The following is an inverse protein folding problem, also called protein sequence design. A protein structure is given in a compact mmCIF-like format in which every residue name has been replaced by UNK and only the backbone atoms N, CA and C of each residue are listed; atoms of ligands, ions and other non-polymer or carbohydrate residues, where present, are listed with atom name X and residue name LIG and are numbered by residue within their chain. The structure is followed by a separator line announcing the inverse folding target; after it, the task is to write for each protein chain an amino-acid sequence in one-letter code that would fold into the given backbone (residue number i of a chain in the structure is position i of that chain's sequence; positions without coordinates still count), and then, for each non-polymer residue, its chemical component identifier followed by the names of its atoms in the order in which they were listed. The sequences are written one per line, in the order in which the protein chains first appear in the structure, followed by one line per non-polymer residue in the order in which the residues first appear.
data_IF_190717020893
#
_entry.id   IF_190717020893
#
_cell.length_a   1.000
_cell.length_b   1.000
_cell.length_c   1.000
_cell.angle_alpha   90.00
_cell.angle_beta   90.00
_cell.angle_gamma   90.00
#
_symmetry.space_group_name_H-M   'P 1'
#
loop_
_entity.id
_entity.type
_entity.pdbx_description
1 polymer ?
#
# COMPACT_ATOMS: atom_id res chain seq x y z
N UNK A 1 -12.50 -40.31 -24.02
CA UNK A 1 -13.57 -38.78 -23.32
C UNK A 1 -13.03 -38.56 -22.02
N UNK A 2 -12.59 -38.95 -20.85
CA UNK A 2 -12.10 -39.05 -19.32
C UNK A 2 -10.79 -37.61 -19.46
N UNK A 3 -9.58 -38.57 -20.62
CA UNK A 3 -9.01 -37.28 -20.62
C UNK A 3 -9.19 -35.96 -21.38
N UNK A 4 -9.91 -35.65 -22.48
CA UNK A 4 -10.42 -34.86 -23.15
C UNK A 4 -11.72 -34.08 -22.55
N UNK A 5 -11.79 -34.20 -21.75
CA UNK A 5 -13.04 -33.46 -20.73
C UNK A 5 -12.04 -32.76 -19.58
N UNK A 6 -11.12 -33.67 -18.99
CA UNK A 6 -10.14 -32.70 -18.09
C UNK A 6 -8.87 -31.87 -18.84
N UNK A 7 -8.96 -31.93 -20.02
CA UNK A 7 -8.16 -30.55 -21.01
C UNK A 7 -8.97 -29.39 -21.17
N UNK A 8 -10.46 -29.98 -21.64
CA UNK A 8 -11.31 -28.99 -21.94
C UNK A 8 -11.59 -28.18 -20.67
N UNK A 9 -11.75 -28.99 -19.28
CA UNK A 9 -11.74 -27.50 -17.90
C UNK A 9 -10.20 -26.84 -17.74
N UNK A 10 -9.76 -27.86 -17.96
CA UNK A 10 -8.24 -26.55 -17.58
C UNK A 10 -8.15 -25.42 -18.63
N UNK A 11 -8.29 -25.44 -20.34
CA UNK A 11 -8.55 -24.21 -20.91
C UNK A 11 -9.52 -23.36 -20.58
N UNK A 12 -11.19 -24.25 -19.97
CA UNK A 12 -12.20 -23.19 -19.45
C UNK A 12 -11.50 -22.68 -18.47
N UNK A 13 -10.64 -23.03 -17.10
CA UNK A 13 -10.18 -22.55 -16.27
C UNK A 13 -9.20 -21.17 -16.65
N UNK A 14 -8.32 -21.94 -17.03
CA UNK A 14 -7.26 -20.39 -17.45
C UNK A 14 -8.08 -19.35 -18.31
N UNK A 15 -9.08 -19.15 -18.56
CA UNK A 15 -10.12 -18.06 -19.40
C UNK A 15 -10.46 -17.31 -18.65
N UNK A 16 -10.80 -17.49 -17.06
CA UNK A 16 -11.37 -17.45 -15.81
C UNK A 16 -10.54 -16.27 -14.70
N UNK A 17 -8.96 -17.14 -15.21
CA UNK A 17 -7.94 -16.93 -14.14
C UNK A 17 -7.30 -15.34 -15.05
N UNK A 18 -7.14 -15.07 -15.65
CA UNK A 18 -7.17 -13.87 -16.63
C UNK A 18 -8.01 -12.43 -16.45
N UNK A 19 -9.37 -12.50 -15.88
CA UNK A 19 -9.91 -11.53 -15.75
C UNK A 19 -9.93 -11.15 -13.62
N UNK A 20 -9.56 -12.06 -13.18
CA UNK A 20 -9.25 -11.84 -12.03
C UNK A 20 -8.44 -10.99 -11.33
N UNK A 21 -7.19 -10.60 -12.38
CA UNK A 21 -6.07 -9.88 -11.64
C UNK A 21 -6.77 -8.21 -12.09
N UNK A 22 -7.56 -7.82 -10.62
CA UNK A 22 -7.04 -6.28 -10.37
C UNK A 22 -6.19 -5.43 -11.02
N UNK A 23 -6.74 -4.76 -11.47
CA UNK A 23 -5.35 -3.24 -12.04
C UNK A 23 -4.95 -3.42 -10.58
N UNK A 24 -3.59 -2.75 -10.13
CA UNK A 24 -2.56 -2.25 -9.33
C UNK A 24 -3.60 -1.07 -9.38
N UNK A 25 -3.45 -0.47 -8.07
CA UNK A 25 -4.23 0.63 -7.57
C UNK A 25 -3.24 1.72 -8.17
N UNK A 26 -4.17 2.78 -8.72
CA UNK A 26 -3.55 4.05 -8.95
C UNK A 26 -2.60 4.80 -7.72
N UNK A 27 -2.07 5.81 -7.98
CA UNK A 27 -1.26 6.34 -7.36
C UNK A 27 -2.69 7.29 -6.09
N UNK A 28 -3.72 7.91 -6.78
CA UNK A 28 -4.66 8.55 -6.79
C UNK A 28 -5.46 7.88 -6.03
N UNK A 29 -5.95 6.72 -6.05
CA UNK A 29 -6.73 6.10 -5.61
C UNK A 29 -5.99 5.39 -3.99
N UNK A 30 -4.78 5.15 -4.17
CA UNK A 30 -3.82 4.82 -3.11
C UNK A 30 -3.47 6.20 -1.99
N UNK A 31 -4.11 7.26 -2.49
CA UNK A 31 -3.68 8.44 -2.04
C UNK A 31 -5.04 8.54 -1.27
N UNK A 32 -6.01 8.77 -2.12
CA UNK A 32 -7.61 9.34 -1.57
C UNK A 32 -7.74 8.17 -0.21
N UNK A 33 -7.66 6.45 -0.47
CA UNK A 33 -7.71 5.58 0.67
C UNK A 33 -6.91 6.38 2.18
N UNK A 34 -5.51 6.72 1.56
CA UNK A 34 -4.76 6.92 2.77
C UNK A 34 -5.45 8.08 3.29
N UNK A 35 -5.57 8.95 2.86
CA UNK A 35 -6.40 10.23 3.60
C UNK A 35 -8.04 10.01 4.43
N UNK A 36 -8.49 9.14 3.59
CA UNK A 36 -9.61 8.50 4.00
C UNK A 36 -9.38 7.91 5.64
N UNK A 37 -7.91 6.86 5.57
CA UNK A 37 -7.66 6.44 7.00
C UNK A 37 -7.50 7.20 8.11
N UNK A 38 -6.66 8.40 7.51
CA UNK A 38 -6.19 9.42 8.81
C UNK A 38 -7.13 10.00 9.12
N UNK A 39 -8.11 10.73 8.06
CA UNK A 39 -9.18 10.97 8.48
C UNK A 39 -10.17 10.88 9.78
N UNK A 40 -10.68 9.29 9.49
CA UNK A 40 -11.00 8.79 10.71
C UNK A 40 -10.72 8.92 11.55
N UNK A 41 -9.36 9.04 12.31
CA UNK A 41 -8.74 8.74 13.47
C UNK A 41 -8.21 10.11 14.02
N UNK A 42 -7.81 11.14 13.06
CA UNK A 42 -7.69 12.44 12.77
C UNK A 42 -8.40 14.13 13.14
N UNK A 43 -9.71 13.55 12.43
CA UNK A 43 -10.75 14.32 12.40
C UNK A 43 -10.29 15.32 11.55
N UNK A 44 -9.61 15.61 10.11
CA UNK A 44 -9.16 16.36 9.66
C UNK A 44 -10.25 17.38 8.51
N UNK A 45 -9.28 18.45 8.69
CA UNK A 45 -10.43 19.93 8.00
C UNK A 45 -10.13 20.07 6.73
N UNK A 46 -10.60 20.32 5.67
CA UNK A 46 -10.62 20.40 4.47
C UNK A 46 -9.14 20.80 4.30
N UNK A 47 -9.01 21.88 4.69
CA UNK A 47 -7.51 22.60 4.32
C UNK A 47 -6.77 21.67 4.74
N UNK A 48 -6.34 20.75 5.68
CA UNK A 48 -5.37 19.48 5.83
C UNK A 48 -5.35 19.06 5.19
N UNK A 49 -6.86 17.95 5.02
CA UNK A 49 -6.97 17.39 4.09
C UNK A 49 -6.24 17.06 2.42
N UNK A 50 -6.35 18.34 1.71
CA UNK A 50 -6.23 19.07 0.67
C UNK A 50 -4.21 19.04 0.78
N UNK A 51 -3.77 20.04 1.57
CA UNK A 51 -2.46 19.73 1.78
C UNK A 51 -2.03 18.50 1.92
N UNK A 52 -2.15 17.56 3.11
CA UNK A 52 -2.01 15.93 3.01
C UNK A 52 -2.13 15.49 1.93
N UNK A 53 -3.36 15.32 1.00
CA UNK A 53 -3.04 14.68 0.34
C UNK A 53 -2.25 14.92 -1.07
N UNK A 54 -1.90 16.05 -1.37
CA UNK A 54 -0.96 16.57 -2.32
C UNK A 54 0.64 15.60 -1.94
N UNK A 55 1.12 15.70 -0.26
CA UNK A 55 2.17 15.24 0.05
C UNK A 55 2.22 13.62 0.11
N UNK A 56 0.99 12.85 0.00
CA UNK A 56 0.89 11.74 0.17
C UNK A 56 0.46 11.38 -1.39
N UNK A 57 -0.08 12.21 -2.56
CA UNK A 57 -0.18 11.96 -3.81
C UNK A 57 1.42 11.40 -4.51
N UNK A 58 2.34 12.03 -3.93
CA UNK A 58 3.61 12.65 -4.58
C UNK A 58 4.52 11.18 -3.84
N UNK A 59 4.28 10.82 -2.75
CA UNK A 59 4.88 9.54 -2.02
C UNK A 59 4.48 8.35 -2.56
N UNK A 60 2.90 7.97 -3.37
CA UNK A 60 2.51 7.13 -4.03
C UNK A 60 2.72 7.29 -5.45
N UNK A 61 2.81 8.24 -5.72
CA UNK A 61 3.78 7.93 -7.03
C UNK A 61 5.02 7.50 -7.01
N UNK A 62 6.21 7.90 -5.88
CA UNK A 62 6.84 7.15 -5.88
C UNK A 62 7.25 5.82 -5.73
N UNK A 63 5.89 5.08 -5.32
CA UNK A 63 5.71 3.82 -4.55
C UNK A 63 5.56 3.26 -5.80
N UNK A 64 4.82 3.93 -6.74
CA UNK A 64 4.04 3.34 -7.97
C UNK A 64 5.78 3.15 -8.83
N UNK A 65 6.38 3.84 -8.68
CA UNK A 65 7.60 3.85 -9.70
C UNK A 65 8.21 3.02 -9.42
N UNK A 66 9.00 2.68 -8.11
CA UNK A 66 9.85 1.53 -7.15
C UNK A 66 9.22 0.18 -7.59
N UNK A 67 8.30 0.25 -7.36
CA UNK A 67 7.16 -1.10 -7.70
C UNK A 67 7.23 -1.75 -8.98
N UNK A 68 7.19 -0.93 -10.09
CA UNK A 68 7.42 -0.77 -11.52
C UNK A 68 8.51 -1.59 -11.77
N UNK A 69 10.01 -0.59 -10.72
CA UNK A 69 11.27 -0.67 -11.10
C UNK A 69 11.67 -2.50 -10.63
N UNK A 70 10.53 -2.72 -9.13
CA UNK A 70 10.97 -3.91 -8.99
C UNK A 70 10.40 -5.19 -9.71
N UNK A 71 9.33 -4.78 -10.35
CA UNK A 71 8.60 -5.69 -11.31
C UNK A 71 9.90 -6.26 -12.50
N UNK A 72 10.64 -5.11 -12.99
CA UNK A 72 11.27 -5.19 -13.80
C UNK A 72 12.89 -5.65 -13.73
N UNK A 73 12.93 -5.91 -12.36
CA UNK A 73 14.13 -6.03 -11.37
C UNK A 73 15.30 -5.43 -11.82
N UNK A 74 15.26 -3.60 -11.86
CA UNK A 74 16.07 -2.68 -12.07
C UNK A 74 15.82 -1.59 -11.12
N UNK A 75 15.95 -2.13 -9.63
CA UNK A 75 15.65 -1.18 -8.84
C UNK A 75 17.14 -1.42 -7.93
N UNK A 76 17.54 -0.52 -7.57
CA UNK A 76 18.82 -0.47 -6.87
C UNK A 76 18.83 -0.02 -5.23
N UNK A 77 19.73 0.03 -4.23
CA UNK A 77 19.80 0.39 -3.31
C UNK A 77 19.37 1.52 -2.68
N UNK A 78 19.73 2.92 -3.59
CA UNK A 78 19.59 3.71 -3.78
C UNK A 78 17.85 4.11 -4.02
N UNK A 79 17.42 3.85 -4.96
CA UNK A 79 16.28 3.76 -5.04
C UNK A 79 15.70 3.84 -4.05
N UNK A 80 15.56 2.42 -3.25
CA UNK A 80 14.91 1.75 -2.00
C UNK A 80 15.22 3.38 -0.68
N UNK A 81 16.66 3.55 -0.77
CA UNK A 81 17.07 4.58 0.44
C UNK A 81 16.31 6.05 0.06
N UNK A 82 16.40 6.22 -1.32
CA UNK A 82 15.76 7.77 -1.65
C UNK A 82 14.11 7.59 -1.32
N UNK A 83 13.37 6.15 -1.72
CA UNK A 83 11.69 6.12 -1.48
C UNK A 83 12.02 6.04 0.32
N UNK A 84 12.82 5.60 1.22
CA UNK A 84 12.82 5.89 2.74
C UNK A 84 12.68 7.49 3.17
N UNK A 85 13.46 7.78 2.59
CA UNK A 85 13.94 9.44 2.85
C UNK A 85 12.78 10.20 2.46
N UNK A 86 12.15 10.24 1.10
CA UNK A 86 10.92 10.68 0.71
C UNK A 86 9.80 10.72 1.69
N UNK A 87 9.79 8.97 2.21
CA UNK A 87 8.15 8.44 3.24
C UNK A 87 8.70 9.54 4.17
N UNK A 88 10.16 9.67 5.10
CA UNK A 88 9.89 9.86 6.53
C UNK A 88 9.86 11.55 5.80
N UNK A 89 10.60 12.43 5.16
CA UNK A 89 9.78 13.71 4.74
C UNK A 89 8.37 14.00 4.94
N UNK A 90 7.92 13.00 4.06
CA UNK A 90 6.34 13.12 3.90
C UNK A 90 5.40 13.20 5.22
N UNK A 91 5.92 12.10 6.19
CA UNK A 91 5.59 12.20 7.46
C UNK A 91 6.06 13.39 8.15
N UNK A 92 7.23 13.78 8.35
CA UNK A 92 7.51 15.20 8.94
C UNK A 92 6.56 16.01 8.86
N UNK A 93 6.14 16.51 7.16
CA UNK A 93 5.23 17.94 6.33
C UNK A 93 4.37 17.38 6.80
N UNK A 94 3.57 16.16 7.00
CA UNK A 94 2.58 15.72 7.42
C UNK A 94 2.04 16.16 8.80
N UNK A 95 3.00 16.10 9.47
CA UNK A 95 2.92 15.98 11.22
C UNK A 95 2.74 17.70 11.32
N UNK A 96 3.67 18.83 10.68
CA UNK A 96 3.98 20.06 10.62
C UNK A 96 2.40 20.76 10.47
N UNK A 97 1.58 19.66 9.47
CA UNK A 97 0.18 20.57 9.04
C UNK A 97 -0.94 20.32 9.98
N UNK A 98 -0.37 19.23 11.05
CA UNK A 98 -1.38 18.81 12.22
C UNK A 98 -0.78 19.58 13.54
N UNK A 99 -2.43 19.84 14.07
CA UNK A 99 -1.73 21.07 15.52
C UNK A 99 -2.73 20.47 16.66
N UNK A 100 -1.98 20.59 18.01
CA UNK A 100 -2.61 20.17 19.23
C UNK A 100 -2.69 18.36 19.23
N UNK A 101 -3.67 17.90 19.91
CA UNK A 101 -4.00 16.42 19.81
C UNK A 101 -3.97 15.75 18.51
N UNK A 102 -4.03 16.11 17.39
CA UNK A 102 -3.99 15.46 15.81
C UNK A 102 -2.53 15.04 16.13
N UNK A 103 -1.30 16.01 15.96
CA UNK A 103 -0.19 15.40 16.07
C UNK A 103 0.04 14.37 16.86
N UNK A 104 -0.45 14.41 18.05
CA UNK A 104 -0.21 12.75 19.40
C UNK A 104 -0.86 11.66 18.25
N UNK A 105 -2.43 11.51 18.14
CA UNK A 105 -3.12 11.30 17.29
C UNK A 105 -2.32 10.48 15.89
N UNK A 106 -1.74 11.53 15.24
CA UNK A 106 -0.58 11.22 14.17
C UNK A 106 0.23 10.03 14.12
N UNK A 107 1.35 10.75 15.48
CA UNK A 107 2.11 9.49 15.99
C UNK A 107 2.06 8.10 16.25
N UNK A 108 1.29 7.92 16.94
CA UNK A 108 0.62 6.89 17.14
C UNK A 108 -0.13 6.09 15.77
N UNK A 109 -0.85 6.74 14.81
CA UNK A 109 -1.31 6.36 13.83
C UNK A 109 0.19 5.65 12.71
N UNK A 110 1.18 6.05 12.81
CA UNK A 110 2.44 5.78 11.84
C UNK A 110 3.26 4.97 12.85
N UNK A 111 3.02 5.11 14.29
CA UNK A 111 3.72 3.96 14.84
C UNK A 111 2.74 2.70 14.51
N UNK A 112 1.44 2.37 14.45
CA UNK A 112 0.84 0.89 14.44
C UNK A 112 0.89 0.91 13.00
N UNK A 113 1.26 1.85 11.82
CA UNK A 113 1.78 1.18 10.42
C UNK A 113 2.95 0.62 10.55
N UNK A 114 3.93 0.99 11.05
CA UNK A 114 5.34 0.85 11.51
C UNK A 114 4.97 -0.76 12.19
N UNK A 115 4.28 -1.21 12.75
CA UNK A 115 3.92 -2.48 13.73
C UNK A 115 3.08 -3.18 12.57
N UNK A 116 2.82 -2.86 11.25
CA UNK A 116 2.05 -3.88 10.79
C UNK A 116 0.57 -3.61 10.40
N UNK A 117 -0.22 -2.86 11.33
CA UNK A 117 -1.21 -2.37 11.51
C UNK A 117 -1.96 -3.41 12.44
N UNK A 118 -3.46 -3.31 12.60
CA UNK A 118 -4.19 -4.05 13.14
C UNK A 118 -3.73 -5.83 12.54
N UNK A 119 -2.77 -6.62 13.25
CA UNK A 119 -2.50 -7.80 12.71
C UNK A 119 -3.77 -8.69 13.21
N UNK A 120 -5.26 -8.54 12.89
CA UNK A 120 -6.43 -9.45 12.62
C UNK A 120 -5.76 -10.90 12.59
N UNK A 121 -5.38 -11.68 14.06
CA UNK A 121 -5.13 -13.49 14.09
C UNK A 121 -6.08 -14.16 12.78
N UNK A 122 -5.56 -14.45 11.97
CA UNK A 122 -6.22 -15.37 11.31
C UNK A 122 -6.43 -16.25 11.09
N UNK A 123 -7.64 -16.54 11.92
CA UNK A 123 -8.68 -17.46 11.87
C UNK A 123 -9.49 -18.02 11.31
N UNK A 124 -9.26 -18.58 9.90
CA UNK A 124 -10.20 -19.12 9.07
C UNK A 124 -11.06 -18.13 7.70
N UNK A 125 -10.33 -18.77 6.50
CA UNK A 125 -11.23 -17.93 5.10
C UNK A 125 -12.24 -17.09 5.26
N UNK A 126 -11.60 -15.88 5.01
CA UNK A 126 -12.20 -15.39 3.58
C UNK A 126 -11.54 -14.04 3.35
N UNK A 127 -11.73 -14.09 2.14
CA UNK A 127 -11.00 -12.71 1.17
C UNK A 127 -11.47 -11.16 2.06
N UNK A 128 -10.31 -10.50 2.47
CA UNK A 128 -10.30 -9.18 3.28
C UNK A 128 -9.33 -8.45 2.22
N UNK A 129 -9.39 -7.69 1.69
CA UNK A 129 -8.64 -6.62 0.73
C UNK A 129 -7.69 -6.36 1.42
N UNK A 130 -6.63 -7.02 1.55
CA UNK A 130 -5.09 -6.19 2.43
C UNK A 130 -4.57 -4.85 1.75
N UNK A 131 -5.23 -3.96 2.98
CA UNK A 131 -4.88 -2.75 2.95
C UNK A 131 -3.46 -2.47 2.98
N UNK A 132 -2.78 -2.76 1.70
CA UNK A 132 -1.32 -2.27 1.08
C UNK A 132 -1.14 -1.53 1.31
N UNK A 133 -0.59 -1.48 3.36
CA UNK A 133 -0.03 0.32 3.85
C UNK A 133 1.03 0.04 4.24
N UNK A 134 2.02 0.55 3.14
CA UNK A 134 2.98 1.20 3.63
C UNK A 134 4.34 0.40 3.22
N UNK A 135 4.42 -0.65 3.62
CA UNK A 135 5.82 -1.57 3.75
C UNK A 135 5.94 -3.19 3.81
N UNK A 136 4.33 -4.12 3.75
CA UNK A 136 4.57 -4.80 3.57
C UNK A 136 4.95 -5.75 2.19
N UNK A 137 4.30 -4.77 1.20
CA UNK A 137 5.26 -4.78 -0.34
C UNK A 137 6.98 -4.78 -0.41
N UNK A 138 7.36 -4.68 0.54
CA UNK A 138 8.33 -4.26 0.69
C UNK A 138 9.56 -5.44 1.04
N UNK A 139 8.78 -6.28 1.75
CA UNK A 139 9.31 -7.61 2.01
C UNK A 139 10.12 -8.52 1.03
N UNK A 140 11.72 -8.05 0.91
CA UNK A 140 12.43 -9.26 0.08
C UNK A 140 12.39 -10.40 0.14
N UNK A 141 12.21 -11.42 -0.40
CA UNK A 141 11.80 -12.93 0.13
C UNK A 141 13.09 -13.09 0.67
N UNK A 142 13.19 -13.92 1.97
CA UNK A 142 14.23 -14.27 2.74
C UNK A 142 15.01 -15.11 1.72
N UNK A 143 16.38 -14.91 1.30
CA UNK A 143 17.31 -15.33 1.22
C UNK A 143 17.44 -17.01 2.03
N UNK A 144 16.83 -17.95 1.43
CA UNK A 144 17.03 -19.08 2.44
C UNK A 144 18.74 -19.42 2.39
N UNK A 145 19.51 -19.80 2.96
CA UNK A 145 20.60 -20.02 2.75
C UNK A 145 21.42 -21.02 1.89
#
# INVERSE_FOLDING_TARGET
MKRSVLTLCMLMGMIFFAKAQKAPPTASEMATKSIEAMDKKLKLNSTQKNIIYNYTFDLCKEQVALSKKQQTGLYNEEDISKFYRKQNETTKNIRNVLKGEQQTQYDQYVEEMLRGGDKKKKKGKHEQEEVVTGIDGLKLPASNP
#
